data_IF_429334758590
#
_entry.id   IF_429334758590
#
_cell.length_a   1.000
_cell.length_b   1.000
_cell.length_c   1.000
_cell.angle_alpha   90.00
_cell.angle_beta   90.00
_cell.angle_gamma   90.00
#
_symmetry.space_group_name_H-M   'P 1'
#
loop_
_entity.id
_entity.type
_entity.pdbx_description
1 polymer ?
#
# COMPACT_ATOMS: atom_id res chain seq x y z
N UNK A 1 -6.73 -17.17 15.40
CA UNK A 1 -7.90 -17.96 14.60
C UNK A 1 -7.33 -18.49 13.17
N UNK A 2 -7.23 -19.47 12.67
CA UNK A 2 -6.98 -19.87 10.84
C UNK A 2 -8.77 -19.64 10.42
N UNK A 3 -7.94 -20.51 9.52
CA UNK A 3 -9.55 -20.26 7.93
C UNK A 3 -10.17 -21.62 8.72
N UNK A 4 -9.06 -22.41 9.04
CA UNK A 4 -9.81 -24.41 9.28
C UNK A 4 -10.84 -23.85 10.86
N UNK A 5 -10.22 -23.29 11.65
CA UNK A 5 -11.10 -22.96 13.22
C UNK A 5 -12.66 -22.15 12.72
N UNK A 6 -12.37 -21.13 11.74
CA UNK A 6 -13.13 -20.34 11.20
C UNK A 6 -14.55 -21.18 10.22
N UNK A 7 -13.95 -21.97 9.97
CA UNK A 7 -14.85 -23.14 9.21
C UNK A 7 -15.45 -24.03 10.11
N UNK A 8 -14.71 -24.53 10.57
CA UNK A 8 -15.35 -25.46 11.64
C UNK A 8 -16.16 -24.87 12.39
N UNK A 9 -16.58 -23.98 13.03
CA UNK A 9 -17.22 -22.98 13.79
C UNK A 9 -18.79 -22.77 13.08
N UNK A 10 -18.23 -22.49 11.62
CA UNK A 10 -19.67 -22.04 10.47
C UNK A 10 -20.54 -23.61 10.49
N UNK A 11 -19.62 -24.59 10.82
CA UNK A 11 -20.39 -25.98 10.27
C UNK A 11 -21.10 -26.20 11.28
N UNK A 12 -20.15 -26.44 12.62
CA UNK A 12 -21.21 -26.11 13.74
C UNK A 12 -22.37 -25.46 14.21
N UNK A 13 -22.20 -23.91 13.89
CA UNK A 13 -23.57 -23.34 13.81
C UNK A 13 -24.74 -23.81 12.62
N UNK A 14 -24.36 -24.36 11.47
CA UNK A 14 -25.39 -24.42 10.28
C UNK A 14 -25.52 -26.16 10.31
N UNK A 15 -24.91 -27.09 11.64
CA UNK A 15 -25.50 -28.29 11.77
C UNK A 15 -26.65 -27.43 13.40
N UNK A 16 -26.08 -26.81 13.89
CA UNK A 16 -27.20 -26.25 14.89
C UNK A 16 -28.75 -26.55 14.29
N UNK A 17 -29.66 -26.55 15.10
CA UNK A 17 -31.22 -25.89 15.37
C UNK A 17 -30.94 -24.60 14.56
N UNK A 18 -31.70 -24.48 14.03
CA UNK A 18 -32.33 -22.92 13.38
C UNK A 18 -32.98 -22.52 14.83
N UNK A 19 -32.70 -21.18 14.52
CA UNK A 19 -33.25 -20.29 15.81
C UNK A 19 -34.05 -19.27 15.30
N UNK A 20 -34.95 -18.35 15.72
CA UNK A 20 -34.32 -17.76 17.16
C UNK A 20 -34.89 -18.69 18.05
N UNK A 21 -33.76 -18.96 19.38
CA UNK A 21 -34.00 -20.00 20.62
C UNK A 21 -34.56 -18.82 21.48
N UNK A 22 -35.41 -19.67 22.55
CA UNK A 22 -35.69 -19.06 23.75
C UNK A 22 -35.96 -19.59 24.89
N UNK A 23 -35.47 -19.16 26.09
CA UNK A 23 -35.20 -19.51 27.71
C UNK A 23 -36.67 -19.78 27.71
N UNK A 24 -37.68 -20.78 28.19
CA UNK A 24 -38.66 -20.64 29.69
C UNK A 24 -38.13 -20.94 30.91
N UNK A 25 -38.10 -20.65 31.50
CA UNK A 25 -37.88 -20.20 32.65
C UNK A 25 -38.85 -21.28 33.80
N UNK A 26 -40.07 -21.33 33.35
CA UNK A 26 -40.94 -22.38 34.14
C UNK A 26 -40.69 -23.88 33.83
N UNK A 27 -40.41 -23.96 32.44
CA UNK A 27 -40.15 -25.20 32.15
C UNK A 27 -38.53 -25.32 32.14
N UNK A 28 -37.42 -24.39 32.39
CA UNK A 28 -36.36 -24.56 32.73
C UNK A 28 -35.24 -24.82 31.48
N UNK A 29 -36.10 -24.47 30.24
CA UNK A 29 -35.94 -25.16 29.11
C UNK A 29 -35.55 -24.23 27.77
N UNK A 30 -34.47 -24.50 26.74
CA UNK A 30 -34.46 -23.83 25.74
C UNK A 30 -35.35 -24.78 24.46
N UNK A 31 -35.84 -23.77 23.60
CA UNK A 31 -36.95 -24.19 22.95
C UNK A 31 -36.89 -23.19 21.55
N UNK A 32 -37.20 -23.59 20.66
CA UNK A 32 -37.44 -22.64 19.52
C UNK A 32 -38.63 -21.94 19.22
N UNK A 33 -38.56 -20.41 18.53
CA UNK A 33 -39.28 -19.56 19.23
C UNK A 33 -40.43 -19.88 18.42
N UNK A 34 -41.53 -20.09 19.45
CA UNK A 34 -43.17 -20.70 19.17
C UNK A 34 -43.40 -21.71 19.77
N UNK A 35 -42.03 -22.42 20.76
CA UNK A 35 -42.79 -23.24 21.76
C UNK A 35 -42.88 -24.90 20.99
N UNK A 36 -42.65 -25.00 19.81
CA UNK A 36 -42.88 -26.57 19.43
C UNK A 36 -41.98 -27.66 19.19
N UNK A 37 -40.49 -27.11 19.84
CA UNK A 37 -39.33 -27.87 19.54
C UNK A 37 -38.56 -27.80 21.03
N UNK A 38 -38.36 -28.78 21.66
CA UNK A 38 -37.42 -28.63 23.07
C UNK A 38 -36.23 -29.28 22.48
N UNK A 39 -35.20 -28.31 22.88
CA UNK A 39 -34.14 -27.95 22.09
C UNK A 39 -33.08 -28.67 23.91
N UNK A 40 -33.43 -28.97 24.89
CA UNK A 40 -32.87 -28.90 25.72
C UNK A 40 -33.17 -28.33 27.79
N UNK A 41 -32.72 -29.22 28.55
CA UNK A 41 -32.73 -28.63 29.84
C UNK A 41 -31.63 -28.16 29.99
N UNK A 42 -32.10 -27.06 30.92
CA UNK A 42 -30.45 -26.07 30.84
C UNK A 42 -30.63 -25.84 32.59
N UNK A 43 -29.98 -26.89 33.78
CA UNK A 43 -29.89 -26.87 34.96
C UNK A 43 -29.06 -25.42 35.25
N UNK A 44 -29.07 -24.88 34.27
CA UNK A 44 -28.10 -23.24 34.84
C UNK A 44 -28.54 -21.89 35.42
N UNK A 45 -28.38 -21.06 35.78
CA UNK A 45 -29.15 -19.81 36.31
C UNK A 45 -29.83 -19.41 34.64
N UNK A 46 -30.89 -18.67 35.35
CA UNK A 46 -31.64 -18.17 34.24
C UNK A 46 -30.51 -17.21 33.03
N UNK A 47 -29.55 -16.60 33.58
CA UNK A 47 -28.68 -15.76 32.75
C UNK A 47 -27.96 -16.43 31.64
N UNK A 48 -27.71 -17.50 32.35
CA UNK A 48 -26.31 -18.85 31.26
C UNK A 48 -27.43 -19.21 30.51
N UNK A 49 -28.86 -19.88 30.68
CA UNK A 49 -29.89 -20.12 29.84
C UNK A 49 -29.88 -19.15 28.61
N UNK A 50 -30.20 -17.82 29.11
CA UNK A 50 -30.19 -16.64 27.95
C UNK A 50 -29.74 -16.33 27.15
N UNK A 51 -28.29 -16.49 27.74
CA UNK A 51 -26.95 -16.44 26.93
C UNK A 51 -27.03 -17.63 25.63
N UNK A 52 -27.05 -18.82 25.87
CA UNK A 52 -27.09 -19.83 25.32
C UNK A 52 -28.40 -19.79 24.13
N UNK A 53 -29.68 -19.17 24.49
CA UNK A 53 -30.37 -18.70 23.52
C UNK A 53 -29.95 -17.73 22.33
N UNK A 54 -29.14 -17.00 22.70
CA UNK A 54 -29.29 -15.72 22.11
C UNK A 54 -27.21 -16.50 21.32
N UNK A 55 -26.89 -16.94 21.89
CA UNK A 55 -25.34 -17.42 20.97
C UNK A 55 -25.87 -17.95 19.49
N UNK A 56 -27.52 -18.86 19.01
CA UNK A 56 -27.64 -19.04 17.86
C UNK A 56 -27.76 -17.69 17.02
N UNK A 57 -27.87 -17.14 17.09
CA UNK A 57 -28.10 -15.42 16.57
C UNK A 57 -26.84 -15.01 16.92
N UNK A 58 -26.36 -14.76 17.92
CA UNK A 58 -24.59 -13.97 18.17
C UNK A 58 -23.60 -14.83 17.33
N UNK A 59 -23.21 -16.00 17.51
CA UNK A 59 -22.50 -16.74 17.08
C UNK A 59 -22.34 -16.53 15.09
N UNK A 60 -23.18 -16.62 14.57
CA UNK A 60 -23.09 -16.12 13.25
C UNK A 60 -23.24 -14.78 12.71
N UNK A 61 -23.27 -14.08 13.78
CA UNK A 61 -23.17 -12.49 13.30
C UNK A 61 -21.87 -12.20 13.11
N UNK A 62 -21.22 -13.00 14.68
CA UNK A 62 -19.55 -12.10 14.75
C UNK A 62 -18.83 -12.91 13.69
N UNK A 63 -19.48 -14.41 13.65
CA UNK A 63 -18.78 -15.00 11.80
C UNK A 63 -18.88 -14.14 10.92
N UNK A 64 -19.68 -13.66 10.71
CA UNK A 64 -19.97 -12.39 9.30
C UNK A 64 -18.78 -11.68 9.35
N UNK A 65 -18.76 -11.01 10.74
CA UNK A 65 -18.16 -9.27 10.90
C UNK A 65 -16.64 -10.27 11.28
N UNK A 66 -15.86 -11.53 11.66
CA UNK A 66 -14.95 -11.40 11.25
C UNK A 66 -14.18 -11.81 9.63
N UNK A 67 -15.33 -12.89 9.08
CA UNK A 67 -15.20 -12.38 7.42
C UNK A 67 -15.14 -10.68 7.23
N UNK A 68 -15.81 -9.72 6.70
CA UNK A 68 -15.93 -8.98 6.73
C UNK A 68 -14.48 -8.44 6.55
N UNK A 69 -13.68 -8.35 8.24
CA UNK A 69 -12.37 -7.47 8.66
C UNK A 69 -11.81 -8.30 8.26
N UNK A 70 -11.74 -9.60 7.76
CA UNK A 70 -10.11 -10.31 7.41
C UNK A 70 -10.46 -9.51 5.78
N UNK A 71 -11.54 -9.64 5.00
CA UNK A 71 -11.71 -9.04 3.66
C UNK A 71 -10.99 -7.74 3.40
N UNK A 72 -11.30 -6.78 4.30
CA UNK A 72 -10.72 -5.52 4.58
C UNK A 72 -9.57 -5.41 5.47
N UNK A 73 -8.51 -6.35 5.94
CA UNK A 73 -7.44 -6.55 6.44
C UNK A 73 -6.81 -7.21 4.72
N UNK A 74 -6.93 -7.84 3.99
CA UNK A 74 -6.26 -8.49 2.80
C UNK A 74 -5.95 -7.50 1.96
N UNK A 75 -7.57 -6.23 1.16
CA UNK A 75 -7.45 -5.63 0.36
C UNK A 75 -6.34 -4.54 0.53
N UNK A 76 -6.62 -4.08 2.04
CA UNK A 76 -6.08 -3.27 2.51
C UNK A 76 -4.32 -3.21 2.78
N UNK A 77 -3.86 -4.92 2.63
CA UNK A 77 -2.81 -5.03 2.52
C UNK A 77 -2.37 -5.14 1.22
N UNK A 78 -2.99 -5.18 0.24
CA UNK A 78 -2.93 -5.46 -1.40
C UNK A 78 -2.30 -3.95 -1.21
N UNK A 79 -3.31 -2.74 -1.23
CA UNK A 79 -2.98 -1.95 -1.54
C UNK A 79 -1.58 -1.05 -0.90
N UNK A 80 -1.58 -1.36 0.46
CA UNK A 80 -0.37 -1.33 0.99
C UNK A 80 0.83 -1.20 0.51
N UNK A 81 1.00 -2.78 0.34
CA UNK A 81 1.99 -3.51 -0.97
C UNK A 81 1.95 -2.78 -1.92
N UNK A 82 0.79 -2.28 -2.74
CA UNK A 82 0.96 -1.59 -4.41
C UNK A 82 1.51 -0.09 -4.05
N UNK A 83 1.55 0.54 -3.24
CA UNK A 83 1.65 2.19 -3.09
C UNK A 83 3.44 1.80 -2.41
N UNK A 84 3.65 0.74 -1.45
CA UNK A 84 5.20 0.57 -1.51
C UNK A 84 5.84 0.30 -2.33
N UNK A 85 5.60 -0.47 -3.52
CA UNK A 85 6.36 -0.45 -4.77
C UNK A 85 6.31 1.21 -5.65
N UNK A 86 5.21 1.56 -5.65
CA UNK A 86 4.69 2.63 -6.59
C UNK A 86 5.76 3.71 -5.69
N UNK A 87 5.95 4.16 -4.29
CA UNK A 87 6.95 4.75 -3.74
C UNK A 87 8.14 4.70 -3.52
N UNK A 88 8.85 3.50 -4.06
CA UNK A 88 10.15 3.25 -3.70
C UNK A 88 10.70 3.01 -5.83
N UNK A 89 9.77 3.16 -6.07
CA UNK A 89 10.30 3.43 -7.77
C UNK A 89 10.00 5.37 -8.10
N UNK A 90 9.52 5.70 -7.44
CA UNK A 90 9.50 7.61 -7.53
C UNK A 90 10.81 7.54 -6.48
N UNK A 91 10.95 7.10 -5.61
CA UNK A 91 12.47 7.36 -4.73
C UNK A 91 13.67 6.88 -5.69
N UNK A 92 13.61 6.15 -6.44
CA UNK A 92 14.66 5.61 -7.57
C UNK A 92 15.17 6.89 -8.48
N UNK A 93 13.64 7.34 -8.97
CA UNK A 93 13.49 8.03 -10.24
C UNK A 93 13.79 9.57 -9.62
N UNK A 94 13.72 9.87 -8.35
CA UNK A 94 14.09 10.88 -7.76
C UNK A 94 15.56 11.11 -7.44
N UNK A 95 16.39 10.05 -7.13
CA UNK A 95 17.37 9.90 -6.58
C UNK A 95 18.48 9.85 -8.26
N UNK A 96 17.98 9.55 -8.74
CA UNK A 96 18.23 9.41 -10.68
C UNK A 96 18.00 10.42 -11.20
N UNK A 97 17.22 11.28 -10.97
CA UNK A 97 17.22 12.97 -11.31
C UNK A 97 18.07 13.80 -10.52
N UNK A 98 18.42 13.60 -9.43
CA UNK A 98 19.48 14.29 -8.80
C UNK A 98 20.62 14.31 -9.16
N UNK A 99 20.59 12.43 -9.07
CA UNK A 99 22.49 12.87 -9.68
C UNK A 99 22.57 13.99 -11.38
N UNK A 100 21.34 13.15 -12.04
CA UNK A 100 21.86 13.69 -13.32
C UNK A 100 21.40 15.63 -13.23
N UNK A 101 21.02 16.57 -12.06
CA UNK A 101 21.02 17.69 -11.87
C UNK A 101 22.27 18.08 -11.52
N UNK A 102 23.12 17.09 -10.57
CA UNK A 102 24.27 17.38 -10.00
C UNK A 102 25.72 17.36 -11.14
N UNK A 103 25.36 16.59 -12.14
CA UNK A 103 26.08 16.00 -13.07
C UNK A 103 26.24 17.45 -14.14
N UNK A 104 24.46 17.74 -14.77
CA UNK A 104 25.11 18.89 -15.32
C UNK A 104 25.59 20.40 -14.83
N UNK A 105 24.97 20.57 -13.55
CA UNK A 105 25.42 21.34 -12.72
C UNK A 105 27.75 21.37 -13.05
N UNK A 106 27.92 20.33 -12.25
CA UNK A 106 29.55 19.96 -13.30
C UNK A 106 29.63 20.07 -14.20
N UNK A 107 29.06 19.92 -15.23
CA UNK A 107 29.63 20.06 -16.59
C UNK A 107 29.07 21.74 -17.09
N UNK A 108 28.19 22.24 -16.54
CA UNK A 108 27.94 23.92 -16.92
C UNK A 108 29.56 24.52 -16.04
N UNK A 109 29.93 24.53 -14.86
CA UNK A 109 31.17 24.59 -14.10
C UNK A 109 32.47 24.80 -15.14
N UNK A 110 32.29 23.26 -15.59
CA UNK A 110 33.69 23.19 -16.41
C UNK A 110 33.73 23.66 -18.16
N UNK A 111 32.19 24.51 -18.68
CA UNK A 111 31.77 24.66 -19.66
C UNK A 111 32.22 26.38 -19.58
N UNK A 112 31.55 26.82 -18.23
CA UNK A 112 32.34 28.07 -18.03
C UNK A 112 33.94 28.15 -17.78
N UNK A 113 34.88 27.36 -17.16
CA UNK A 113 36.28 27.50 -16.92
C UNK A 113 36.51 27.20 -18.18
N UNK A 114 36.80 26.35 -19.64
CA UNK A 114 37.09 26.05 -20.58
C UNK A 114 36.82 27.51 -21.60
N UNK A 115 35.56 28.76 -21.31
CA UNK A 115 35.21 29.52 -21.88
C UNK A 115 35.93 30.52 -21.36
N UNK A 116 35.84 30.61 -19.97
CA UNK A 116 37.50 31.63 -19.37
C UNK A 116 38.61 31.52 -19.87
N UNK A 117 38.96 29.93 -19.95
CA UNK A 117 40.33 30.20 -20.69
C UNK A 117 40.98 30.11 -22.45
N UNK A 118 39.77 30.06 -22.89
CA UNK A 118 39.24 30.25 -23.95
C UNK A 118 39.69 32.22 -24.30
N UNK A 119 38.95 33.10 -23.39
CA UNK A 119 38.69 34.15 -23.21
C UNK A 119 40.26 34.65 -22.89
N UNK A 120 41.07 34.23 -22.11
CA UNK A 120 42.29 34.62 -21.73
C UNK A 120 43.50 34.37 -22.52
N UNK A 121 43.27 33.11 -23.39
CA UNK A 121 44.23 32.85 -24.83
C UNK A 121 44.09 34.29 -25.85
N UNK A 122 42.59 34.29 -26.03
CA UNK A 122 42.46 35.05 -27.33
C UNK A 122 43.34 36.90 -26.49
N UNK A 123 43.06 37.19 -25.29
CA UNK A 123 43.32 38.35 -24.92
C UNK A 123 45.23 38.63 -24.66
N UNK A 124 45.45 37.52 -24.67
CA UNK A 124 47.37 37.48 -24.97
C UNK A 124 48.06 37.14 -26.47
N UNK A 125 46.98 36.94 -26.94
CA UNK A 125 47.27 36.90 -28.80
C UNK A 125 47.29 38.08 -29.93
N UNK A 126 48.65 38.08 -30.51
CA UNK A 126 48.81 39.77 -31.12
C UNK A 126 47.78 39.58 -32.53
N UNK A 127 46.84 38.73 -32.52
CA UNK A 127 46.12 38.25 -33.79
C UNK A 127 45.21 39.42 -34.20
N UNK A 128 44.68 39.74 -35.03
CA UNK A 128 43.98 40.87 -35.70
C UNK A 128 42.34 40.43 -36.02
N UNK A 129 41.46 41.20 -34.58
CA UNK A 129 40.52 40.88 -34.52
C UNK A 129 39.22 40.13 -35.33
N UNK A 130 39.05 38.97 -35.41
CA UNK A 130 37.99 37.81 -36.17
C UNK A 130 36.72 37.99 -36.04
N UNK A 131 35.92 38.18 -36.52
CA UNK A 131 34.63 38.77 -36.78
C UNK A 131 34.05 38.15 -36.08
N UNK A 132 32.80 38.32 -35.45
CA UNK A 132 31.75 37.31 -34.61
C UNK A 132 31.24 36.37 -35.31
N UNK A 133 31.28 36.38 -36.08
CA UNK A 133 30.73 34.91 -37.30
C UNK A 133 32.11 34.21 -37.20
N UNK A 134 33.33 33.90 -37.63
CA UNK A 134 34.61 33.23 -37.31
C UNK A 134 34.54 32.89 -36.15
N UNK A 135 33.98 33.71 -34.97
CA UNK A 135 34.64 33.22 -33.21
C UNK A 135 33.41 32.26 -33.19
N UNK A 136 32.19 32.17 -33.46
CA UNK A 136 30.99 31.16 -33.00
C UNK A 136 30.60 30.05 -33.84
N UNK A 137 31.47 30.36 -35.63
CA UNK A 137 32.05 28.99 -36.16
C UNK A 137 33.59 27.59 -35.10
N UNK A 138 34.00 28.81 -34.83
CA UNK A 138 35.05 27.90 -34.30
C UNK A 138 34.57 27.36 -33.02
N UNK A 139 34.02 28.47 -32.02
CA UNK A 139 33.20 27.65 -30.66
C UNK A 139 32.39 26.40 -30.77
N UNK A 140 31.93 26.43 -31.92
CA UNK A 140 30.60 25.54 -32.10
C UNK A 140 31.92 23.82 -32.30
N UNK A 141 32.85 24.11 -33.46
CA UNK A 141 34.00 23.07 -34.18
C UNK A 141 34.09 22.24 -32.44
N UNK A 142 34.87 23.00 -31.67
CA UNK A 142 35.34 22.52 -30.30
C UNK A 142 34.66 21.68 -29.79
N UNK A 143 32.83 22.57 -29.39
CA UNK A 143 32.21 22.06 -28.71
C UNK A 143 31.49 20.45 -28.57
N UNK A 144 31.29 20.47 -30.62
CA UNK A 144 30.91 19.13 -31.18
C UNK A 144 32.14 18.11 -31.58
N UNK A 145 33.21 18.39 -31.48
CA UNK A 145 34.63 17.31 -31.53
C UNK A 145 34.72 16.89 -30.38
N UNK A 146 34.65 17.74 -29.07
CA UNK A 146 34.51 16.61 -27.58
C UNK A 146 33.64 15.58 -27.42
N UNK A 147 32.35 15.75 -28.39
CA UNK A 147 31.26 14.82 -28.43
C UNK A 147 31.29 13.75 -28.65
N UNK A 148 32.32 13.47 -29.40
CA UNK A 148 33.25 12.22 -30.36
C UNK A 148 34.17 11.20 -30.11
N UNK A 149 34.86 11.24 -28.93
CA UNK A 149 35.71 10.71 -28.06
C UNK A 149 34.85 9.97 -26.69
#
# INVERSE_FOLDING_TARGET
MNQEQLNAIKERVAKATPGPWEYDEDERGIWNKGGFNYLGTVTLTHNSAEFIAHAREDVPALVAEVEYLRGMLRDTRKIVRQKVKEVKTLQNACKNHKAKQEALVIKNEQLCEALIDIATTWQDSDEPQLTQLEMHARAKEVLEGEAHE
#
